data_IF_742196024366
#
_entry.id   IF_742196024366
#
_cell.length_a   1.000
_cell.length_b   1.000
_cell.length_c   1.000
_cell.angle_alpha   90.00
_cell.angle_beta   90.00
_cell.angle_gamma   90.00
#
_symmetry.space_group_name_H-M   'P 1'
#
loop_
_entity.id
_entity.type
_entity.pdbx_description
1 polymer ?
#
# COMPACT_ATOMS: atom_id res chain seq x y z
N UNK A 1 24.42 -10.83 -10.45
CA UNK A 1 23.08 -10.90 -10.71
C UNK A 1 22.77 -10.31 -11.70
N UNK A 2 21.69 -11.26 -12.64
CA UNK A 2 21.35 -11.11 -14.16
C UNK A 2 20.02 -10.21 -13.93
N UNK A 3 20.12 -9.13 -14.39
CA UNK A 3 19.40 -8.08 -14.72
C UNK A 3 18.55 -8.04 -15.92
N UNK A 4 17.47 -7.93 -16.21
CA UNK A 4 16.86 -7.28 -17.59
C UNK A 4 15.71 -6.32 -17.40
N UNK A 5 16.37 -5.19 -18.15
CA UNK A 5 15.04 -4.22 -18.43
C UNK A 5 14.61 -3.63 -20.04
N UNK A 6 13.70 -4.27 -20.31
CA UNK A 6 13.10 -4.42 -21.35
C UNK A 6 11.92 -3.01 -21.35
N UNK A 7 12.08 -2.14 -22.46
CA UNK A 7 11.46 -1.34 -22.93
C UNK A 7 10.67 -1.79 -24.54
N UNK A 8 9.40 -1.66 -24.37
CA UNK A 8 8.55 -2.48 -25.99
C UNK A 8 8.34 -0.70 -26.28
N UNK A 9 8.52 -0.04 -27.45
CA UNK A 9 8.17 1.02 -28.24
C UNK A 9 6.82 0.02 -28.91
N UNK A 10 5.51 0.69 -28.29
CA UNK A 10 4.30 0.18 -28.92
C UNK A 10 3.52 0.76 -30.56
N UNK A 11 4.95 2.34 -30.71
CA UNK A 11 4.43 2.48 -32.23
C UNK A 11 5.01 1.37 -32.84
N UNK A 12 6.20 0.73 -32.73
CA UNK A 12 7.06 -0.08 -33.96
C UNK A 12 6.91 -1.74 -33.15
N UNK A 13 6.42 -1.72 -32.05
CA UNK A 13 7.04 -3.09 -31.65
C UNK A 13 8.35 -3.90 -31.35
N UNK A 14 9.10 -2.70 -31.50
CA UNK A 14 10.87 -3.05 -31.29
C UNK A 14 10.95 -2.73 -29.58
N UNK A 15 11.28 -4.14 -28.62
CA UNK A 15 12.00 -4.28 -27.58
C UNK A 15 13.31 -3.89 -27.50
N UNK A 16 13.67 -3.26 -26.67
CA UNK A 16 14.66 -2.54 -25.92
C UNK A 16 15.26 -3.54 -25.16
N UNK A 17 16.44 -3.99 -24.45
CA UNK A 17 17.39 -4.39 -23.70
C UNK A 17 18.00 -3.28 -23.01
N UNK A 18 17.50 -2.81 -21.79
CA UNK A 18 18.14 -1.40 -21.54
C UNK A 18 19.39 -1.71 -19.93
N UNK A 19 19.05 -2.99 -19.60
CA UNK A 19 19.92 -3.22 -18.37
C UNK A 19 20.92 -2.83 -18.40
N UNK A 20 22.13 -2.86 -19.39
CA UNK A 20 23.32 -2.47 -19.22
C UNK A 20 23.90 -1.09 -19.73
N UNK A 21 23.09 -0.44 -19.60
CA UNK A 21 23.11 1.09 -19.87
C UNK A 21 22.16 1.98 -18.59
N UNK A 22 22.10 0.68 -17.96
CA UNK A 22 21.65 1.51 -16.24
C UNK A 22 22.58 0.96 -15.53
N UNK A 23 22.71 2.10 -14.62
CA UNK A 23 23.54 1.79 -13.11
C UNK A 23 22.85 1.45 -12.24
N UNK A 24 21.74 1.87 -12.31
CA UNK A 24 21.00 1.88 -10.53
C UNK A 24 19.19 1.37 -11.22
N UNK A 25 18.53 0.59 -10.68
CA UNK A 25 16.92 0.31 -10.89
C UNK A 25 16.33 0.15 -9.31
N UNK A 26 15.25 1.37 -9.12
CA UNK A 26 14.75 1.19 -7.82
C UNK A 26 13.34 0.81 -7.48
N UNK A 27 12.99 -0.21 -7.48
CA UNK A 27 11.49 -0.59 -7.13
C UNK A 27 11.22 -0.51 -6.20
N UNK A 28 9.65 0.63 -5.85
CA UNK A 28 9.10 1.06 -4.40
C UNK A 28 7.84 0.50 -4.82
N UNK A 29 7.48 -0.55 -3.83
CA UNK A 29 6.24 -1.06 -3.86
C UNK A 29 5.30 -0.45 -1.86
N UNK A 30 3.96 0.40 -1.69
CA UNK A 30 3.56 0.55 -1.11
C UNK A 30 2.40 -0.39 -0.58
N UNK A 31 2.15 -0.49 0.54
CA UNK A 31 0.64 -1.45 0.71
C UNK A 31 -0.73 -0.80 0.64
N UNK A 32 -0.43 0.70 1.07
CA UNK A 32 -1.68 1.30 0.53
C UNK A 32 -1.33 2.95 0.35
N UNK A 33 -1.83 3.90 -0.74
CA UNK A 33 -1.65 4.95 -1.00
C UNK A 33 -1.10 5.50 -2.28
N UNK A 34 -0.13 4.42 -2.48
CA UNK A 34 0.06 4.86 -4.33
C UNK A 34 0.65 3.69 -4.73
N UNK A 35 0.35 3.89 -6.36
CA UNK A 35 0.97 2.61 -7.22
C UNK A 35 2.39 1.98 -6.70
N UNK A 36 2.75 0.86 -7.31
CA UNK A 36 3.76 0.51 -7.66
C UNK A 36 4.90 0.81 -8.69
N UNK A 37 6.69 1.53 -8.04
CA UNK A 37 6.95 2.49 -9.27
C UNK A 37 8.20 1.91 -9.24
N UNK A 38 8.97 2.09 -10.27
CA UNK A 38 10.29 1.63 -10.82
C UNK A 38 10.54 3.48 -11.62
N UNK A 39 12.07 2.85 -11.02
CA UNK A 39 12.43 4.77 -10.99
C UNK A 39 14.09 3.73 -11.64
N UNK A 40 14.37 4.51 -13.02
CA UNK A 40 15.79 4.35 -13.32
C UNK A 40 16.23 4.98 -14.54
N UNK A 41 17.81 5.08 -14.46
CA UNK A 41 18.21 6.53 -15.96
C UNK A 41 18.87 5.59 -16.72
N UNK A 42 18.97 5.63 -18.05
CA UNK A 42 19.25 5.17 -18.77
C UNK A 42 20.66 6.20 -19.41
N UNK A 43 21.76 5.78 -20.27
CA UNK A 43 22.48 6.48 -21.39
C UNK A 43 22.13 6.17 -22.05
N UNK A 44 21.49 7.35 -22.99
CA UNK A 44 21.16 7.06 -24.73
C UNK A 44 22.23 6.62 -25.57
N UNK A 45 21.46 5.33 -26.05
CA UNK A 45 22.84 4.42 -26.83
C UNK A 45 21.98 4.35 -27.71
N UNK A 46 22.77 4.33 -29.06
CA UNK A 46 22.21 3.60 -30.44
C UNK A 46 20.73 4.53 -30.76
N UNK A 47 20.01 3.40 -31.47
CA UNK A 47 18.60 3.77 -31.68
C UNK A 47 17.27 3.60 -30.74
N UNK A 48 18.03 3.77 -29.62
CA UNK A 48 16.99 3.66 -28.57
C UNK A 48 15.88 4.92 -28.42
N UNK A 49 14.42 4.33 -28.68
CA UNK A 49 13.53 4.93 -28.68
C UNK A 49 12.11 4.66 -28.13
N UNK A 50 11.80 5.50 -27.22
CA UNK A 50 10.48 5.03 -26.25
C UNK A 50 10.04 6.15 -25.90
N UNK A 51 8.76 5.81 -25.48
CA UNK A 51 7.34 6.87 -25.51
C UNK A 51 7.02 7.14 -23.94
N UNK A 52 6.49 8.04 -23.71
CA UNK A 52 5.23 7.57 -22.50
C UNK A 52 4.15 6.96 -22.73
N UNK A 53 3.36 6.05 -22.13
CA UNK A 53 2.95 4.56 -22.43
C UNK A 53 3.46 3.53 -22.66
N UNK A 54 4.67 3.32 -22.95
CA UNK A 54 5.59 2.02 -23.44
C UNK A 54 5.69 1.25 -22.18
N UNK A 55 5.34 -0.25 -22.53
CA UNK A 55 5.31 -1.39 -21.62
C UNK A 55 6.99 -1.63 -21.05
N UNK A 56 7.00 -1.26 -20.03
CA UNK A 56 8.03 -2.11 -19.33
C UNK A 56 8.41 -3.08 -18.40
N UNK A 57 9.63 -3.58 -18.48
CA UNK A 57 9.38 -4.78 -17.48
C UNK A 57 10.73 -5.09 -16.66
N UNK A 58 10.85 -5.20 -15.66
CA UNK A 58 12.36 -5.62 -14.77
C UNK A 58 12.56 -6.82 -14.11
N UNK A 59 13.16 -7.86 -14.67
CA UNK A 59 13.48 -9.31 -13.99
C UNK A 59 14.48 -8.92 -13.49
N UNK A 60 14.97 -9.78 -12.36
CA UNK A 60 16.18 -10.37 -11.58
C UNK A 60 16.65 -11.78 -11.81
N UNK A 61 17.38 -12.36 -12.01
CA UNK A 61 17.53 -13.37 -11.74
C UNK A 61 16.31 -14.64 -12.45
N UNK A 62 15.79 -14.15 -14.12
CA UNK A 62 14.34 -14.68 -14.32
C UNK A 62 12.90 -14.03 -13.27
N UNK A 63 13.45 -14.01 -12.29
CA UNK A 63 12.04 -13.37 -11.61
C UNK A 63 11.84 -12.12 -12.11
N UNK A 64 10.22 -11.69 -12.61
CA UNK A 64 9.74 -10.51 -12.99
C UNK A 64 9.18 -9.57 -11.51
N UNK A 65 10.07 -8.80 -11.35
CA UNK A 65 9.84 -7.98 -10.40
C UNK A 65 8.91 -6.34 -10.58
N UNK A 66 8.89 -6.19 -11.98
CA UNK A 66 7.86 -4.63 -12.05
C UNK A 66 7.33 -4.83 -13.58
N UNK A 67 6.40 -4.52 -13.72
CA UNK A 67 5.36 -4.75 -14.75
C UNK A 67 5.16 -3.30 -15.10
N UNK A 68 5.10 -2.43 -15.78
CA UNK A 68 4.28 -1.18 -15.83
C UNK A 68 4.40 -0.67 -16.99
N UNK A 69 3.95 0.90 -16.61
CA UNK A 69 4.30 1.44 -17.85
C UNK A 69 5.35 3.26 -18.24
N UNK A 70 5.62 3.36 -18.95
CA UNK A 70 6.72 4.77 -18.76
C UNK A 70 5.77 6.09 -18.80
N UNK A 71 5.74 6.77 -17.69
CA UNK A 71 4.92 7.76 -17.35
C UNK A 71 5.68 8.95 -17.17
N UNK A 72 7.29 9.36 -17.01
CA UNK A 72 7.55 10.47 -17.13
C UNK A 72 9.01 9.53 -17.54
N UNK A 73 9.79 10.70 -18.34
CA UNK A 73 10.85 10.69 -19.33
C UNK A 73 11.60 12.39 -19.09
N UNK A 74 12.76 12.37 -18.68
CA UNK A 74 13.46 13.46 -18.68
C UNK A 74 14.79 13.38 -19.18
N UNK A 75 15.78 14.18 -19.84
CA UNK A 75 16.79 13.81 -20.76
C UNK A 75 17.37 15.38 -20.17
N UNK A 76 18.89 14.94 -19.92
CA UNK A 76 19.62 16.11 -19.43
C UNK A 76 20.46 16.39 -20.63
N UNK A 77 21.16 17.84 -20.46
CA UNK A 77 22.20 17.79 -21.66
C UNK A 77 23.30 17.12 -21.45
N UNK A 78 23.31 15.76 -20.83
CA UNK A 78 24.53 14.79 -21.11
C UNK A 78 23.87 13.36 -21.46
N UNK A 79 22.77 13.17 -21.95
CA UNK A 79 22.05 12.19 -22.59
C UNK A 79 21.71 11.46 -21.96
N UNK A 80 21.90 11.44 -20.62
CA UNK A 80 21.28 10.80 -19.06
C UNK A 80 19.67 10.80 -19.43
N UNK A 81 19.00 9.48 -19.61
CA UNK A 81 17.09 9.83 -19.57
C UNK A 81 16.81 9.34 -18.08
N UNK A 82 16.54 10.19 -17.24
CA UNK A 82 15.51 9.75 -16.15
C UNK A 82 13.99 9.35 -16.41
N UNK A 83 13.90 7.70 -16.16
CA UNK A 83 12.34 7.06 -16.15
C UNK A 83 11.70 7.10 -15.18
N UNK A 84 10.04 7.61 -14.87
CA UNK A 84 9.40 7.04 -14.08
C UNK A 84 8.61 6.18 -14.34
N UNK A 85 7.88 4.37 -14.14
CA UNK A 85 7.42 4.07 -14.61
C UNK A 85 6.25 3.61 -13.63
N UNK A 86 5.23 3.30 -13.69
CA UNK A 86 4.15 3.26 -12.46
C UNK A 86 3.51 1.64 -13.00
N UNK A 87 2.76 0.57 -12.02
CA UNK A 87 2.33 -0.46 -12.49
C UNK A 87 0.58 0.39 -12.65
N UNK A 88 -0.01 -0.47 -13.30
CA UNK A 88 -1.53 -0.46 -13.85
C UNK A 88 -2.69 0.18 -12.65
N UNK A 89 -2.20 0.31 -11.45
CA UNK A 89 -2.62 0.93 -10.25
C UNK A 89 -2.45 2.27 -10.49
N UNK A 90 -1.94 3.31 -11.17
CA UNK A 90 -1.65 4.24 -11.54
C UNK A 90 -3.06 4.84 -11.85
N UNK A 91 -3.28 3.99 -12.69
CA UNK A 91 -4.65 4.83 -13.53
C UNK A 91 -5.63 4.69 -12.57
N UNK A 92 -6.19 3.96 -11.08
CA UNK A 92 -6.97 4.27 -10.07
C UNK A 92 -6.98 5.36 -9.31
N UNK A 93 -5.67 5.87 -9.33
CA UNK A 93 -5.70 7.09 -8.94
C UNK A 93 -6.70 8.79 -9.65
N UNK A 94 -7.69 8.22 -10.62
CA UNK A 94 -8.29 8.86 -11.11
C UNK A 94 -9.86 8.84 -10.29
N UNK A 95 -10.53 9.68 -10.28
CA UNK A 95 -12.00 10.22 -9.24
C UNK A 95 -12.59 9.70 -10.09
N UNK A 96 -13.65 9.10 -9.30
CA UNK A 96 -14.93 8.56 -9.91
C UNK A 96 -16.05 8.86 -8.64
N UNK A 97 -17.12 8.53 -8.53
CA UNK A 97 -18.41 8.38 -7.79
C UNK A 97 -18.83 7.25 -7.66
N UNK A 98 -18.48 6.71 -6.95
CA UNK A 98 -19.53 5.34 -6.77
C UNK A 98 -20.22 5.02 -5.04
N UNK A 99 -21.35 4.22 -5.43
CA UNK A 99 -22.01 3.99 -4.59
C UNK A 99 -21.99 2.14 -4.37
N UNK A 100 -21.68 1.90 -3.37
CA UNK A 100 -21.85 0.13 -3.29
C UNK A 100 -22.67 -0.03 -1.93
N UNK A 101 -23.72 -1.05 -2.52
CA UNK A 101 -24.62 -1.70 -0.71
C UNK A 101 -24.71 -3.13 -0.77
N UNK A 102 -24.07 -3.52 0.13
CA UNK A 102 -24.39 -5.26 0.31
C UNK A 102 -23.23 -5.81 -0.67
N UNK A 103 -22.22 -4.69 -0.44
CA UNK A 103 -20.92 -5.64 -1.43
C UNK A 103 -19.80 -6.08 -0.68
N UNK A 104 -18.75 -6.59 -1.42
CA UNK A 104 -17.37 -7.06 -0.96
C UNK A 104 -16.32 -6.56 -1.37
N UNK A 105 -15.39 -6.32 -0.48
CA UNK A 105 -14.40 -5.34 -1.27
C UNK A 105 -13.56 -6.04 -2.49
N UNK A 106 -13.59 -7.45 -3.07
CA UNK A 106 -13.39 -7.87 -3.99
C UNK A 106 -14.10 -7.75 -5.09
N UNK A 107 -15.50 -7.63 -4.75
CA UNK A 107 -16.58 -6.78 -5.20
C UNK A 107 -16.55 -5.75 -6.14
N UNK A 108 -15.95 -4.58 -5.13
CA UNK A 108 -15.00 -3.22 -5.42
C UNK A 108 -14.43 -3.35 -6.32
N UNK A 109 -13.11 -4.43 -6.08
CA UNK A 109 -12.08 -4.01 -6.68
C UNK A 109 -12.38 -4.43 -8.34
N UNK A 110 -13.67 -5.48 -8.35
CA UNK A 110 -14.02 -6.05 -9.55
C UNK A 110 -14.75 -4.95 -10.31
N UNK A 111 -15.90 -4.26 -9.92
CA UNK A 111 -16.34 -3.28 -10.77
C UNK A 111 -14.99 -2.27 -10.88
N UNK A 112 -14.47 -1.90 -10.04
CA UNK A 112 -13.45 -0.38 -10.58
C UNK A 112 -12.60 -1.18 -11.74
N UNK A 113 -12.06 -2.39 -11.63
CA UNK A 113 -11.43 -2.92 -13.05
C UNK A 113 -11.95 -2.92 -14.27
N UNK A 114 -13.96 -3.25 -13.99
CA UNK A 114 -14.15 -3.38 -15.32
C UNK A 114 -14.39 -2.06 -15.65
N UNK A 115 -14.75 -0.95 -14.98
CA UNK A 115 -14.86 -0.14 -15.25
C UNK A 115 -13.84 1.30 -16.06
N UNK A 116 -12.47 0.39 -15.85
CA UNK A 116 -10.99 0.95 -16.29
C UNK A 116 -10.73 -0.02 -16.98
N UNK A 117 -11.38 -0.89 -17.25
CA UNK A 117 -10.78 -2.04 -18.88
C UNK A 117 -9.25 -2.61 -17.97
N UNK A 118 -9.10 -2.79 -16.64
CA UNK A 118 -8.00 -3.40 -16.13
C UNK A 118 -8.67 -4.62 -15.96
N UNK A 119 -7.24 -5.66 -15.85
CA UNK A 119 -6.94 -7.17 -15.89
C UNK A 119 -7.06 -7.55 -14.26
N UNK A 120 -8.03 -8.42 -13.79
CA UNK A 120 -7.52 -9.10 -12.33
C UNK A 120 -7.01 -10.47 -12.54
N UNK A 121 -6.48 -10.48 -11.54
CA UNK A 121 -5.60 -11.39 -11.06
C UNK A 121 -6.44 -12.54 -9.87
N UNK A 122 -5.91 -13.38 -8.93
CA UNK A 122 -6.28 -13.84 -8.21
C UNK A 122 -7.21 -12.59 -6.72
N UNK A 123 -8.29 -12.91 -6.57
CA UNK A 123 -8.83 -11.65 -5.87
C UNK A 123 -9.18 -12.57 -4.99
N UNK A 124 -9.17 -12.82 -3.49
CA UNK A 124 -9.18 -13.66 -2.26
C UNK A 124 -9.87 -13.04 -1.65
N UNK A 125 -10.75 -13.95 -1.30
CA UNK A 125 -12.34 -13.91 -0.67
C UNK A 125 -12.26 -13.26 0.97
N UNK A 126 -12.49 -12.05 0.91
CA UNK A 126 -12.57 -11.22 2.50
C UNK A 126 -13.48 -11.81 3.59
N UNK A 127 -14.43 -12.55 2.92
CA UNK A 127 -15.47 -13.23 4.19
C UNK A 127 -16.16 -11.87 4.50
N UNK A 128 -16.34 -10.64 4.31
CA UNK A 128 -17.05 -9.80 4.70
C UNK A 128 -17.62 -8.93 4.16
N UNK A 129 -18.97 -9.12 3.98
CA UNK A 129 -20.00 -7.85 2.91
C UNK A 129 -20.39 -6.21 3.90
N UNK A 130 -19.41 -5.86 3.18
CA UNK A 130 -19.83 -4.08 3.54
C UNK A 130 -20.99 -3.46 3.54
N UNK A 131 -21.67 -2.89 4.22
CA UNK A 131 -22.77 -2.63 4.42
C UNK A 131 -23.41 -1.96 3.30
N UNK A 132 -22.58 -0.44 3.32
CA UNK A 132 -22.49 -0.25 2.60
C UNK A 132 -21.38 1.39 1.93
N UNK A 133 -20.93 1.62 1.19
CA UNK A 133 -19.89 2.53 0.72
C UNK A 133 -20.70 3.64 -0.30
N UNK A 134 -20.44 5.09 0.23
CA UNK A 134 -20.73 5.98 -0.72
C UNK A 134 -19.75 7.07 -0.38
N UNK A 135 -18.52 7.60 -1.98
CA UNK A 135 -18.28 8.53 -2.31
C UNK A 135 -18.68 9.21 -3.18
N UNK A 136 -19.96 10.04 -2.78
CA UNK A 136 -20.19 10.99 -3.92
C UNK A 136 -19.49 11.65 -5.14
N UNK A 137 -18.40 11.76 -4.22
CA UNK A 137 -17.08 12.84 -5.28
C UNK A 137 -16.30 13.01 -4.55
N UNK A 138 -14.83 12.83 -4.85
CA UNK A 138 -13.66 13.62 -4.71
C UNK A 138 -12.10 12.72 -4.25
N UNK A 139 -12.78 11.13 -4.05
CA UNK A 139 -11.90 10.34 -4.01
C UNK A 139 -11.12 9.40 -5.19
N UNK A 140 -10.15 8.77 -5.30
CA UNK A 140 -9.58 8.57 -6.35
C UNK A 140 -10.10 6.86 -5.96
N UNK A 141 -10.13 5.97 -6.94
CA UNK A 141 -10.52 4.65 -7.30
C UNK A 141 -9.51 3.97 -6.18
N UNK A 142 -8.83 4.61 -6.06
CA UNK A 142 -7.67 3.63 -4.95
C UNK A 142 -7.85 3.83 -3.65
N UNK A 143 -8.40 4.91 -3.67
CA UNK A 143 -8.80 5.29 -1.95
C UNK A 143 -10.17 4.65 -1.88
N UNK A 144 -10.82 4.44 -2.88
CA UNK A 144 -12.34 3.66 -2.77
C UNK A 144 -12.40 2.20 -2.45
N UNK A 145 -10.88 1.74 -3.05
CA UNK A 145 -10.62 0.36 -2.89
C UNK A 145 -9.89 0.01 -1.43
N UNK A 146 -9.09 1.13 -1.11
CA UNK A 146 -8.54 0.93 0.39
C UNK A 146 -9.54 1.56 1.69
N UNK A 147 -10.38 2.03 1.25
CA UNK A 147 -11.72 2.36 2.27
C UNK A 147 -12.51 1.10 2.40
N UNK A 148 -12.48 0.37 1.07
CA UNK A 148 -13.30 -0.93 1.32
C UNK A 148 -12.65 -2.00 1.98
N UNK A 149 -11.32 -2.33 1.75
CA UNK A 149 -10.43 -3.28 2.81
C UNK A 149 -10.45 -2.74 3.98
N UNK A 150 -10.16 -1.29 4.48
CA UNK A 150 -10.29 -0.65 6.15
C UNK A 150 -11.18 -1.34 6.53
N UNK A 151 -12.63 -1.35 5.71
CA UNK A 151 -13.91 -1.82 6.47
C UNK A 151 -13.53 -2.90 7.02
N UNK A 152 -13.09 -3.92 6.05
CA UNK A 152 -12.71 -5.33 6.05
C UNK A 152 -11.81 -5.49 7.20
N UNK A 153 -10.47 -4.72 7.81
CA UNK A 153 -9.58 -5.28 8.60
C UNK A 153 -10.49 -4.71 9.63
N UNK A 154 -11.06 -3.81 10.11
CA UNK A 154 -11.64 -3.11 11.35
C UNK A 154 -12.99 -4.07 11.65
N UNK A 155 -13.45 -4.93 11.06
CA UNK A 155 -14.67 -5.35 11.33
C UNK A 155 -14.41 -7.06 11.61
N UNK A 156 -12.67 -7.55 11.12
CA UNK A 156 -12.83 -8.53 10.86
C UNK A 156 -11.48 -9.20 11.74
N UNK A 157 -10.44 -8.06 11.94
CA UNK A 157 -9.33 -8.24 12.36
C UNK A 157 -8.41 -8.41 11.51
N UNK A 158 -8.53 -8.81 9.61
CA UNK A 158 -7.66 -9.46 9.24
C UNK A 158 -7.53 -8.18 8.22
N UNK A 159 -5.99 -8.11 7.56
CA UNK A 159 -5.45 -7.33 6.50
C UNK A 159 -5.45 -7.71 5.25
N UNK A 160 -5.98 -7.44 4.10
CA UNK A 160 -5.71 -7.59 2.76
C UNK A 160 -4.69 -6.90 1.94
N UNK A 161 -4.06 -7.47 1.27
CA UNK A 161 -3.17 -6.08 0.15
C UNK A 161 -3.84 -6.48 -1.25
N UNK A 162 -3.87 -4.95 -1.92
CA UNK A 162 -4.33 -4.76 -3.06
C UNK A 162 -3.04 -4.64 -3.60
N UNK A 163 -2.69 -4.88 -5.21
CA UNK A 163 -1.92 -4.73 -5.46
C UNK A 163 -1.38 -5.37 -7.07
N UNK A 164 -0.70 -4.68 -7.77
CA UNK A 164 -0.67 -5.36 -9.04
C UNK A 164 0.14 -6.69 -8.59
N UNK A 165 0.37 -7.76 -9.91
CA UNK A 165 0.82 -8.75 -9.32
C UNK A 165 1.44 -8.84 -11.39
N UNK A 166 1.93 -8.24 -11.89
CA UNK A 166 2.57 -8.36 -13.17
C UNK A 166 1.54 -7.96 -13.89
N UNK A 167 1.07 -6.92 -14.27
CA UNK A 167 -0.33 -6.51 -14.79
C UNK A 167 -1.45 -7.24 -14.97
N UNK A 168 -1.70 -8.10 -13.52
CA UNK A 168 -2.86 -8.09 -12.92
C UNK A 168 -3.09 -7.72 -11.89
N UNK A 169 -4.56 -6.72 -11.31
CA UNK A 169 -5.11 -6.45 -9.88
C UNK A 169 -5.33 -7.77 -9.39
N UNK A 170 -4.55 -8.15 -7.86
CA UNK A 170 -4.41 -8.78 -7.06
C UNK A 170 -4.83 -8.58 -5.36
N UNK A 171 -5.63 -9.43 -5.01
CA UNK A 171 -5.85 -9.46 -3.98
C UNK A 171 -5.72 -10.29 -2.90
N UNK A 172 -4.98 -10.08 -1.67
CA UNK A 172 -4.23 -10.91 -0.79
C UNK A 172 -4.50 -10.82 0.58
N UNK A 173 -4.91 -12.26 1.47
CA UNK A 173 -4.35 -11.65 2.51
C UNK A 173 -3.24 -11.79 3.22
N UNK A 174 -2.93 -10.72 4.13
CA UNK A 174 -1.26 -10.83 4.41
C UNK A 174 -1.54 -11.67 5.54
N UNK A 175 -1.53 -12.27 6.56
CA UNK A 175 -1.47 -12.95 7.39
C UNK A 175 -0.82 -14.48 6.69
N UNK A 176 -1.38 -14.73 5.28
CA UNK A 176 -1.60 -16.24 4.99
C UNK A 176 -0.18 -15.73 4.10
N UNK A 177 0.78 -14.21 3.75
CA UNK A 177 1.53 -14.17 2.79
C UNK A 177 2.78 -13.75 3.56
N UNK A 178 3.41 -15.05 4.45
CA UNK A 178 4.48 -14.59 4.86
C UNK A 178 5.92 -15.30 3.69
N UNK A 179 6.95 -14.42 4.36
CA UNK A 179 8.05 -14.40 3.21
C UNK A 179 8.97 -15.50 4.37
N UNK A 180 9.85 -16.56 4.13
CA UNK A 180 10.60 -17.04 4.56
C UNK A 180 12.11 -16.45 5.14
N UNK A 181 12.36 -14.80 4.60
CA UNK A 181 13.36 -14.58 5.28
C UNK A 181 13.32 -13.60 6.30
N UNK A 182 14.10 -14.25 7.23
CA UNK A 182 14.53 -13.71 8.41
C UNK A 182 15.24 -12.31 8.27
N UNK A 183 14.94 -11.11 9.02
CA UNK A 183 15.62 -9.98 9.03
C UNK A 183 15.53 -9.53 10.76
N UNK A 184 17.18 -9.16 10.41
CA UNK A 184 17.44 -8.61 12.45
C UNK A 184 19.02 -9.09 12.20
N UNK A 185 19.22 -8.63 13.77
CA UNK A 185 20.46 -8.46 13.74
C UNK A 185 21.43 -9.76 13.28
N UNK A 186 22.58 -9.88 12.69
CA UNK A 186 23.28 -11.08 12.19
C UNK A 186 22.87 -11.64 11.41
N UNK A 187 21.76 -11.18 10.43
CA UNK A 187 21.18 -11.38 9.20
C UNK A 187 21.28 -10.56 8.17
N UNK A 188 19.71 -9.76 7.68
CA UNK A 188 19.96 -9.04 6.66
C UNK A 188 20.36 -7.40 6.86
N UNK A 189 19.37 -7.73 8.11
CA UNK A 189 19.42 -6.00 8.70
C UNK A 189 20.81 -5.41 8.41
N UNK A 190 21.24 -4.37 8.31
CA UNK A 190 22.17 -3.00 8.16
C UNK A 190 22.18 -1.83 8.82
N UNK A 191 21.04 -1.50 8.92
CA UNK A 191 20.66 -0.59 9.76
C UNK A 191 18.93 -0.73 10.63
N UNK A 192 18.75 0.07 11.14
CA UNK A 192 17.34 0.63 11.76
C UNK A 192 17.25 1.95 12.31
N UNK A 193 16.17 2.34 11.71
CA UNK A 193 15.24 3.37 12.56
C UNK A 193 13.94 2.67 13.13
N UNK A 194 13.81 3.18 14.59
CA UNK A 194 12.67 3.22 15.90
C UNK A 194 11.85 4.40 15.60
N UNK A 195 10.53 4.51 15.69
CA UNK A 195 9.77 5.38 15.75
C UNK A 195 8.76 5.19 16.78
N UNK A 196 8.39 5.90 17.66
CA UNK A 196 7.08 5.87 18.68
C UNK A 196 6.28 7.42 18.34
N UNK A 197 4.84 7.16 18.17
CA UNK A 197 4.16 8.21 17.82
C UNK A 197 2.44 8.44 18.13
N UNK A 198 1.92 9.38 18.72
CA UNK A 198 0.46 8.97 18.50
C UNK A 198 0.02 10.54 17.78
N UNK A 199 0.91 11.18 16.95
CA UNK A 199 0.69 12.52 15.59
C UNK A 199 -0.53 11.91 14.70
N UNK A 200 0.01 10.93 13.95
CA UNK A 200 -0.16 9.83 13.22
C UNK A 200 -1.66 9.29 13.59
N UNK A 201 -2.64 8.40 12.37
CA UNK A 201 -3.35 7.80 13.01
C UNK A 201 -3.97 7.17 14.67
N UNK A 202 -3.41 8.22 15.48
CA UNK A 202 -4.34 7.97 16.46
C UNK A 202 -5.32 8.36 17.36
N UNK A 203 -6.24 8.09 17.84
CA UNK A 203 -7.60 8.69 18.58
C UNK A 203 -8.05 8.29 19.66
N UNK A 204 -8.22 9.25 20.73
CA UNK A 204 -8.48 8.12 22.17
C UNK A 204 -10.36 8.96 22.08
N UNK A 205 -10.51 9.50 21.47
CA UNK A 205 -12.23 9.77 20.84
C UNK A 205 -12.45 9.52 19.61
N UNK A 206 -13.41 8.97 19.18
CA UNK A 206 -14.34 8.73 18.30
C UNK A 206 -15.56 9.28 18.18
N UNK A 207 -15.90 10.25 17.68
CA UNK A 207 -17.11 11.20 17.49
C UNK A 207 -17.87 10.62 15.83
N UNK A 208 -19.11 9.81 15.82
CA UNK A 208 -19.13 9.74 14.92
C UNK A 208 -21.14 10.50 14.50
N UNK A 209 -21.21 10.85 13.55
CA UNK A 209 -22.63 12.32 13.65
C UNK A 209 -23.51 11.21 12.33
N UNK A 210 -24.72 10.97 13.05
CA UNK A 210 -26.01 10.59 11.81
C UNK A 210 -26.69 12.00 11.72
N UNK A 211 -26.31 12.58 9.98
CA UNK A 211 -27.14 13.07 9.66
C UNK A 211 -29.10 12.78 10.09
N UNK A 212 -29.85 13.69 10.04
CA UNK A 212 -30.94 13.25 10.03
C UNK A 212 -32.23 15.03 9.54
N UNK A 213 -32.11 14.05 8.25
CA UNK A 213 -32.84 14.64 6.80
C UNK A 213 -33.75 15.21 7.11
N UNK A 214 -35.07 14.38 8.32
CA UNK A 214 -36.23 14.72 8.24
C UNK A 214 -36.36 15.87 9.66
N UNK A 215 -35.50 15.69 10.52
CA UNK A 215 -35.43 17.14 11.84
C UNK A 215 -34.84 17.97 11.05
N UNK A 216 -33.47 18.13 10.12
CA UNK A 216 -32.56 19.25 10.50
C UNK A 216 -31.88 18.94 10.48
N UNK A 217 -31.65 18.21 12.12
CA UNK A 217 -30.34 18.06 12.69
C UNK A 217 -29.68 16.63 13.31
N UNK A 218 -28.27 16.86 13.41
CA UNK A 218 -27.95 15.64 13.51
C UNK A 218 -27.53 15.06 14.80
N UNK A 219 -27.43 13.58 14.74
CA UNK A 219 -27.11 13.15 16.12
C UNK A 219 -26.14 12.69 16.11
N UNK A 220 -25.56 12.86 17.50
CA UNK A 220 -23.82 12.74 17.90
C UNK A 220 -24.01 11.27 18.49
N UNK A 221 -22.94 10.85 18.24
CA UNK A 221 -22.18 9.28 19.17
C UNK A 221 -20.74 9.12 19.38
N UNK A 222 -20.73 9.44 20.64
CA UNK A 222 -19.43 9.41 21.17
C UNK A 222 -18.74 8.12 22.22
N UNK A 223 -17.55 7.43 21.49
CA UNK A 223 -16.71 6.73 22.50
C UNK A 223 -15.16 7.21 23.12
N UNK A 224 -14.47 7.01 24.06
CA UNK A 224 -13.34 7.55 24.59
C UNK A 224 -12.94 6.81 25.62
N UNK A 225 -11.39 7.01 25.73
CA UNK A 225 -10.83 6.70 26.46
C UNK A 225 -10.22 7.68 27.60
N UNK A 226 -11.21 8.14 28.47
CA UNK A 226 -10.63 8.83 29.57
C UNK A 226 -9.40 8.97 30.18
N UNK A 227 -8.89 7.39 30.28
CA UNK A 227 -7.14 7.50 30.79
C UNK A 227 -6.31 7.74 30.29
N UNK A 228 -6.19 7.20 28.65
CA UNK A 228 -5.62 8.05 27.92
C UNK A 228 -5.38 9.59 26.99
N UNK A 229 -7.22 10.10 27.44
CA UNK A 229 -7.11 11.53 27.11
C UNK A 229 -6.53 12.37 28.37
N UNK A 230 -6.09 11.98 29.43
CA UNK A 230 -5.68 12.46 30.59
C UNK A 230 -4.57 12.54 30.50
N UNK A 231 -3.64 11.64 29.46
CA UNK A 231 -1.98 11.42 29.27
C UNK A 231 -1.76 11.95 28.14
N UNK A 232 -2.23 12.30 26.99
CA UNK A 232 -2.19 12.66 26.16
C UNK A 232 -2.99 14.08 25.33
N UNK A 233 -3.95 14.11 25.98
CA UNK A 233 -4.58 15.38 25.49
C UNK A 233 -5.93 14.60 24.78
N UNK A 234 -6.76 15.47 24.36
CA UNK A 234 -8.01 14.84 23.15
C UNK A 234 -7.49 14.66 21.69
N UNK A 235 -7.59 13.65 21.44
CA UNK A 235 -7.37 12.81 19.63
C UNK A 235 -8.42 12.52 19.54
N UNK A 236 -8.80 13.23 18.67
CA UNK A 236 -10.62 12.83 17.99
C UNK A 236 -10.50 12.68 16.59
N UNK A 237 -11.16 11.63 16.05
CA UNK A 237 -11.44 11.38 15.37
C UNK A 237 -13.35 11.43 14.70
N UNK A 238 -13.19 12.49 13.66
CA UNK A 238 -14.67 12.39 13.44
C UNK A 238 -15.05 11.73 12.06
N UNK A 239 -16.33 11.33 11.91
CA UNK A 239 -17.13 10.95 10.36
C UNK A 239 -18.00 11.07 10.76
N UNK A 240 -18.93 11.28 9.34
CA UNK A 240 -20.56 11.25 8.98
C UNK A 240 -20.56 10.09 8.54
N UNK A 241 -21.11 9.35 9.66
CA UNK A 241 -22.08 8.22 9.13
C UNK A 241 -23.32 8.14 8.84
N UNK A 242 -23.63 6.78 7.76
CA UNK A 242 -24.94 6.63 6.86
C UNK A 242 -26.10 7.26 7.69
N UNK A 243 -26.99 7.64 7.39
CA UNK A 243 -28.78 8.29 8.26
C UNK A 243 -29.33 6.64 7.93
N UNK A 244 -29.06 6.00 7.58
CA UNK A 244 -29.91 4.54 7.30
C UNK A 244 -29.49 3.54 8.70
N UNK A 245 -28.41 3.86 9.24
CA UNK A 245 -27.76 3.24 10.33
C UNK A 245 -28.67 3.49 11.65
N UNK A 246 -28.72 2.36 12.35
CA UNK A 246 -29.30 2.35 13.51
C UNK A 246 -28.21 2.99 14.62
N UNK A 247 -28.93 3.18 15.76
CA UNK A 247 -27.99 3.69 17.02
C UNK A 247 -27.05 2.60 17.33
N UNK A 248 -27.82 1.24 17.48
CA UNK A 248 -26.58 0.00 17.74
C UNK A 248 -25.50 -0.28 17.28
N UNK A 249 -25.68 -0.55 15.57
CA UNK A 249 -24.47 -0.48 14.78
C UNK A 249 -23.84 1.22 14.74
N UNK A 250 -24.38 2.35 14.82
CA UNK A 250 -23.63 3.26 15.41
C UNK A 250 -22.42 3.17 16.21
N UNK A 251 -22.88 2.64 16.92
CA UNK A 251 -22.14 2.31 18.89
C UNK A 251 -21.28 1.41 18.99
N UNK A 252 -21.41 0.44 18.15
CA UNK A 252 -20.39 -0.90 17.15
C UNK A 252 -19.65 -0.27 16.79
N UNK A 253 -19.82 0.92 16.21
CA UNK A 253 -18.63 1.27 14.88
C UNK A 253 -18.25 1.90 15.51
N UNK A 254 -18.32 3.16 16.33
CA UNK A 254 -17.52 3.80 17.56
C UNK A 254 -16.70 3.41 18.42
N UNK A 255 -17.09 2.21 18.88
CA UNK A 255 -16.29 0.99 19.75
C UNK A 255 -15.07 0.41 18.81
N UNK A 256 -15.50 0.27 17.70
CA UNK A 256 -14.57 -0.90 16.69
C UNK A 256 -13.46 0.16 16.54
N UNK A 257 -13.78 1.01 16.04
CA UNK A 257 -13.28 2.44 15.84
C UNK A 257 -11.82 2.83 17.06
N UNK A 258 -12.76 2.99 18.13
CA UNK A 258 -11.51 3.51 19.15
C UNK A 258 -10.82 2.27 19.49
N UNK A 259 -11.00 1.08 19.79
CA UNK A 259 -10.14 -0.09 20.00
C UNK A 259 -8.68 -0.48 18.95
N UNK A 260 -9.36 -0.07 17.86
CA UNK A 260 -8.63 -0.02 16.26
C UNK A 260 -7.20 1.63 16.86
N UNK A 261 -7.88 2.85 17.07
CA UNK A 261 -7.11 3.94 16.70
C UNK A 261 -6.26 3.92 17.89
N UNK A 262 -6.96 3.58 19.16
CA UNK A 262 -6.44 3.83 20.37
C UNK A 262 -5.11 3.34 21.03
N UNK A 263 -4.42 4.05 20.00
CA UNK A 263 -2.96 2.93 20.38
C UNK A 263 -1.62 4.29 19.99
N UNK A 264 -0.49 3.93 21.10
CA UNK A 264 0.79 4.27 20.07
C UNK A 264 1.08 3.87 18.61
N UNK A 265 1.53 4.65 18.02
CA UNK A 265 1.70 3.90 16.30
C UNK A 265 3.56 3.73 16.78
N UNK A 266 4.00 2.22 16.13
CA UNK A 266 4.89 2.15 16.00
C UNK A 266 5.42 1.61 14.62
N UNK A 267 6.35 2.47 14.30
CA UNK A 267 7.18 2.56 12.94
C UNK A 267 8.63 1.71 12.99
N UNK A 268 9.01 0.96 12.06
CA UNK A 268 10.09 0.53 12.31
C UNK A 268 10.56 0.72 10.54
N UNK A 269 12.07 1.47 10.00
CA UNK A 269 12.56 0.82 8.99
C UNK A 269 13.98 0.50 9.01
N UNK A 270 14.00 -0.60 8.36
CA UNK A 270 15.03 -1.11 8.18
C UNK A 270 15.52 -1.29 7.00
N UNK A 271 16.96 -0.97 7.00
CA UNK A 271 18.26 -1.04 6.16
C UNK A 271 18.76 -2.83 5.60
N UNK A 272 18.50 -3.22 4.58
CA UNK A 272 18.75 -4.39 4.41
C UNK A 272 19.37 -4.98 3.28
N UNK A 273 20.52 -5.70 3.10
CA UNK A 273 20.56 -6.71 2.19
C UNK A 273 19.20 -7.11 1.29
N UNK A 274 19.34 -7.54 -0.10
CA UNK A 274 18.38 -7.36 -0.88
C UNK A 274 17.62 -9.09 -0.66
N UNK A 275 16.73 -8.99 -0.76
CA UNK A 275 15.73 -10.86 -0.50
C UNK A 275 14.72 -10.19 -1.93
N UNK A 276 14.79 -11.16 -3.02
CA UNK A 276 14.13 -11.36 -3.96
C UNK A 276 12.50 -11.63 -3.78
N UNK A 277 11.64 -11.33 -4.55
CA UNK A 277 10.59 -11.53 -4.12
C UNK A 277 9.71 -10.52 -3.26
N UNK A 278 10.69 -9.90 -2.35
CA UNK A 278 9.57 -9.31 -0.88
C UNK A 278 8.95 -8.19 -1.33
N UNK A 279 7.89 -7.70 -1.11
CA UNK A 279 7.40 -6.58 -1.45
C UNK A 279 5.99 -6.37 -0.19
N UNK A 280 5.65 -5.17 -0.04
CA UNK A 280 4.45 -4.87 0.67
C UNK A 280 3.30 -5.18 0.87
N UNK A 281 2.73 -5.85 1.92
CA UNK A 281 1.83 -6.21 2.49
C UNK A 281 2.13 -7.58 2.64
N UNK A 282 3.53 -8.06 2.36
CA UNK A 282 3.88 -9.88 3.04
C UNK A 282 4.08 -9.79 4.53
N UNK A 283 4.21 -10.52 5.54
CA UNK A 283 4.58 -10.64 6.74
C UNK A 283 6.09 -10.87 6.67
N UNK A 284 6.79 -10.58 7.29
CA UNK A 284 8.24 -10.78 7.34
C UNK A 284 8.46 -11.04 8.80
N UNK A 285 9.49 -11.83 9.56
CA UNK A 285 9.64 -11.91 10.43
C UNK A 285 10.99 -11.11 10.70
N UNK A 286 10.91 -10.08 11.59
CA UNK A 286 12.03 -9.59 12.11
C UNK A 286 12.25 -9.77 13.67
N UNK A 287 14.00 -9.88 13.53
CA UNK A 287 14.11 -10.45 14.92
C UNK A 287 15.13 -9.21 15.70
N UNK A 288 15.08 -7.80 16.09
CA UNK A 288 15.29 -6.95 16.98
C UNK A 288 15.79 -7.16 18.35
N UNK A 289 16.38 -7.31 18.92
CA UNK A 289 16.14 -7.83 20.69
C UNK A 289 16.13 -6.43 21.14
N UNK A 290 16.82 -5.25 21.05
CA UNK A 290 16.54 -4.49 21.74
C UNK A 290 16.19 -3.06 20.85
N UNK A 291 14.94 -2.70 20.83
CA UNK A 291 14.60 -1.19 20.35
C UNK A 291 14.38 -0.02 21.36
N UNK A 292 14.72 -0.34 22.31
CA UNK A 292 14.91 0.48 23.93
C UNK A 292 13.46 0.11 24.45
N UNK A 293 12.11 0.12 24.17
CA UNK A 293 11.49 0.31 24.88
C UNK A 293 10.71 -1.34 24.73
N UNK A 294 10.89 -2.21 23.42
CA UNK A 294 10.45 -3.27 23.35
C UNK A 294 11.57 -4.22 22.83
N UNK A 295 11.39 -5.54 22.62
CA UNK A 295 12.09 -6.33 22.18
C UNK A 295 11.16 -7.02 20.96
N UNK A 296 11.93 -7.18 19.79
CA UNK A 296 10.96 -7.31 18.68
C UNK A 296 11.02 -8.76 17.99
N UNK A 297 10.57 -10.09 18.27
CA UNK A 297 11.25 -10.91 17.54
C UNK A 297 10.13 -11.87 16.98
N UNK A 298 9.06 -11.17 15.60
CA UNK A 298 8.16 -12.00 15.50
C UNK A 298 7.67 -11.46 14.06
N UNK A 299 6.67 -11.95 13.57
CA UNK A 299 6.42 -11.53 11.86
C UNK A 299 5.78 -9.97 12.32
N UNK A 300 6.07 -9.44 11.51
CA UNK A 300 5.40 -8.02 11.18
C UNK A 300 5.41 -7.54 9.63
N UNK A 301 3.79 -6.66 9.61
CA UNK A 301 3.57 -6.25 7.95
C UNK A 301 4.42 -4.91 7.38
N UNK A 302 5.06 -5.50 6.41
CA UNK A 302 5.70 -4.86 5.41
C UNK A 302 4.34 -3.86 5.01
N UNK A 303 4.43 -2.35 5.39
CA UNK A 303 3.80 -1.06 4.96
C UNK A 303 4.58 -0.83 3.29
N UNK A 304 5.72 -0.63 3.34
CA UNK A 304 6.82 0.12 1.98
C UNK A 304 7.99 -0.86 1.98
N UNK A 305 8.17 -0.87 0.47
CA UNK A 305 9.33 -2.21 0.29
C UNK A 305 9.77 -1.03 -0.80
N UNK A 306 11.26 -0.79 -0.66
CA UNK A 306 11.97 -0.11 -1.74
C UNK A 306 13.45 -0.88 -1.85
N UNK A 307 13.20 -1.39 -3.12
CA UNK A 307 14.71 -2.27 -3.60
C UNK A 307 15.79 -1.59 -4.55
N UNK A 308 16.56 -1.75 -4.57
CA UNK A 308 17.69 -0.53 -4.88
C UNK A 308 18.94 -1.76 -5.56
N UNK A 309 19.02 -1.72 -6.73
CA UNK A 309 19.53 -2.86 -7.80
C UNK A 309 20.75 -2.12 -8.16
N UNK A 310 21.70 -1.80 -7.45
CA UNK A 310 23.14 -1.75 -8.72
C UNK A 310 24.09 -2.12 -9.10
N UNK A 311 24.49 -2.41 -9.95
CA UNK A 311 25.38 -3.43 -10.56
C UNK A 311 25.01 -4.84 -9.92
N UNK A 312 26.17 -4.66 -9.10
CA UNK A 312 25.78 -6.96 -8.17
C UNK A 312 25.46 -6.53 -7.47
N UNK A 313 25.08 -5.26 -6.45
CA UNK A 313 24.51 -5.07 -5.60
C UNK A 313 23.05 -4.60 -4.98
N UNK A 314 22.55 -5.95 -4.47
CA UNK A 314 21.18 -5.45 -4.12
C UNK A 314 20.62 -5.63 -2.46
N UNK A 315 20.04 -4.16 -2.46
CA UNK A 315 19.46 -3.35 -0.92
C UNK A 315 18.12 -3.35 -0.99
N UNK A 316 17.87 -3.14 -0.17
CA UNK A 316 16.07 -2.80 0.35
C UNK A 316 16.11 -2.04 1.28
N UNK A 317 15.11 -1.54 1.12
CA UNK A 317 14.45 -0.09 2.75
C UNK A 317 13.31 -0.68 2.74
N UNK A 318 12.78 -0.92 4.49
CA UNK A 318 11.51 -1.67 4.56
C UNK A 318 11.05 -0.91 5.39
N UNK A 319 9.59 -0.37 5.31
CA UNK A 319 9.11 0.11 6.45
C UNK A 319 7.82 -1.02 6.99
N UNK A 320 7.48 -1.25 8.34
CA UNK A 320 6.89 -1.53 8.77
C UNK A 320 5.69 -0.93 9.82
N UNK A 321 5.12 -2.32 9.76
CA UNK A 321 3.91 -1.75 10.57
C UNK A 321 3.50 -3.04 12.04
N UNK A 322 3.06 -2.85 12.93
CA UNK A 322 2.82 -3.85 13.34
C UNK A 322 1.13 -3.57 13.89
N UNK A 323 0.43 -4.91 13.43
CA UNK A 323 -0.80 -5.42 13.32
C UNK A 323 -1.96 -5.72 14.58
N UNK A 324 -1.22 -5.98 15.61
CA UNK A 324 -1.63 -5.87 16.65
C UNK A 324 -0.41 -5.36 17.96
N UNK A 325 -0.37 -4.90 18.96
CA UNK A 325 0.76 -4.60 20.11
C UNK A 325 1.59 -5.01 19.97
N UNK A 326 2.71 -4.05 19.76
CA UNK A 326 4.43 -4.51 19.86
C UNK A 326 4.93 -5.32 21.13
#
# INVERSE_FOLDING_TARGET
MNQSLLIQNRNTNKIYECASMTESVTFTSKRTGSPGKLEFSLLKAGDLAFFEGDPVRFSVDGTLIFYGYVFTKEKDRWGVISVTAYDQTRYLLAKQAYRFVGATAEGVIQRVAKDFGLTTGALANTGYTIPYLDFGSGKSCLDIIQSALQQVTINTGKVFVFYDNAGKLSLRESGAWKSDALIGSGSFATDYSYKTDIDSDTYNSIKLVRPNSTTGKAEVYQEQDSEKIGKWGLLQYYEQVDEELNVAQITAQAKTLLTYYDRVLRTLSIEALGVLGLRAGQMVFVNIPDLGDISLSKYVLLESVEHTFENDKHTMRLETRALSGW
#
